data_IF_353480488927
#
_entry.id   IF_353480488927
#
_cell.length_a   1.000
_cell.length_b   1.000
_cell.length_c   1.000
_cell.angle_alpha   90.00
_cell.angle_beta   90.00
_cell.angle_gamma   90.00
#
_symmetry.space_group_name_H-M   'P 1'
#
loop_
_entity.id
_entity.type
_entity.pdbx_description
1 polymer ?
#
# COMPACT_ATOMS: atom_id res chain seq x y z
N UNK A 1 -13.42 19.13 -9.94
CA UNK A 1 -12.35 18.73 -8.91
C UNK A 1 -11.66 17.25 -9.06
N UNK A 2 -10.24 17.81 -8.84
CA UNK A 2 -9.32 16.19 -8.72
C UNK A 2 -10.20 15.41 -7.59
N UNK A 3 -10.00 14.19 -8.15
CA UNK A 3 -10.47 13.29 -7.45
C UNK A 3 -9.14 12.04 -7.22
N UNK A 4 -9.16 11.84 -6.39
CA UNK A 4 -8.15 10.66 -5.70
C UNK A 4 -8.68 9.71 -5.34
N UNK A 5 -7.96 7.95 -5.75
CA UNK A 5 -8.86 6.93 -4.87
C UNK A 5 -8.00 6.86 -4.11
N UNK A 6 -8.21 6.04 -3.12
CA UNK A 6 -7.25 5.56 -1.70
C UNK A 6 -7.90 4.08 -1.25
N UNK A 7 -6.87 3.61 -1.87
CA UNK A 7 -7.14 1.60 -1.67
C UNK A 7 -6.47 1.45 -0.55
N UNK A 8 -7.87 0.44 0.46
CA UNK A 8 -7.42 0.50 1.70
C UNK A 8 -7.26 -1.24 1.56
N UNK A 9 -6.66 -2.10 1.73
CA UNK A 9 -6.57 -3.89 2.02
C UNK A 9 -6.76 -4.03 3.18
N UNK A 10 -8.31 -4.48 3.77
CA UNK A 10 -8.33 -4.87 4.88
C UNK A 10 -8.91 -6.65 5.05
N UNK A 11 -8.00 -7.07 5.78
CA UNK A 11 -7.71 -8.39 5.70
C UNK A 11 -8.48 -8.68 7.13
N UNK A 12 -9.23 -9.08 7.91
CA UNK A 12 -9.53 -9.06 9.42
C UNK A 12 -9.14 -7.91 10.45
N UNK A 13 -9.63 -6.90 10.04
CA UNK A 13 -9.07 -5.54 10.68
C UNK A 13 -10.04 -5.36 11.73
N UNK A 14 -11.02 -6.06 12.04
CA UNK A 14 -12.40 -5.03 13.24
C UNK A 14 -11.90 -4.62 14.25
N UNK A 15 -10.71 -4.85 15.01
CA UNK A 15 -10.03 -4.32 16.03
C UNK A 15 -9.31 -3.06 15.78
N UNK A 16 -8.53 -3.38 14.36
CA UNK A 16 -7.77 -1.75 13.86
C UNK A 16 -8.69 -0.63 12.89
N UNK A 17 -9.04 -1.05 12.12
CA UNK A 17 -9.90 -0.69 10.93
C UNK A 17 -10.60 1.06 11.63
N UNK A 18 -11.16 1.42 12.95
CA UNK A 18 -11.78 2.28 12.96
C UNK A 18 -10.61 3.23 13.13
N UNK A 19 -9.19 3.10 13.57
CA UNK A 19 -7.81 3.83 13.37
C UNK A 19 -7.81 4.83 12.26
N UNK A 20 -8.15 3.89 11.11
CA UNK A 20 -8.01 4.35 9.73
C UNK A 20 -9.50 5.48 9.24
N UNK A 21 -10.30 4.93 9.61
CA UNK A 21 -11.92 5.51 9.23
C UNK A 21 -12.09 6.99 9.94
N UNK A 22 -11.47 6.98 11.38
CA UNK A 22 -11.03 8.10 12.44
C UNK A 22 -10.77 8.92 11.36
N UNK A 23 -9.72 9.07 10.74
CA UNK A 23 -8.85 9.85 10.07
C UNK A 23 -9.40 10.22 8.62
N UNK A 24 -10.22 10.06 8.26
CA UNK A 24 -10.93 10.13 7.08
C UNK A 24 -12.06 11.42 7.15
N UNK A 25 -11.61 12.44 6.40
CA UNK A 25 -11.65 14.02 6.74
C UNK A 25 -11.91 14.52 5.09
N UNK A 26 -10.91 14.01 3.97
CA UNK A 26 -10.53 14.79 2.59
C UNK A 26 -11.67 14.25 1.91
N UNK A 27 -12.80 14.70 1.44
CA UNK A 27 -14.25 14.71 0.30
C UNK A 27 -13.76 14.89 -1.00
N UNK A 28 -12.31 14.73 -1.07
CA UNK A 28 -12.02 15.00 -2.69
C UNK A 28 -11.11 13.45 -2.75
N UNK A 29 -11.24 12.75 -2.02
CA UNK A 29 -10.89 11.22 -1.78
C UNK A 29 -11.76 10.41 -2.00
N UNK A 30 -11.74 9.30 -2.44
CA UNK A 30 -13.04 8.24 -3.11
C UNK A 30 -11.98 6.91 -2.06
N UNK A 31 -12.52 6.97 -0.87
CA UNK A 31 -11.90 5.66 0.10
C UNK A 31 -12.61 4.34 -0.37
N UNK A 32 -11.42 3.28 -0.53
CA UNK A 32 -12.19 2.13 -1.15
C UNK A 32 -11.16 0.85 -0.40
N UNK A 33 -12.36 0.50 0.68
CA UNK A 33 -11.92 -0.61 1.60
C UNK A 33 -12.29 -2.01 1.16
N UNK A 34 -11.08 -2.40 0.72
CA UNK A 34 -11.25 -3.85 0.30
C UNK A 34 -11.13 -5.12 1.63
N UNK A 35 -12.40 -5.26 1.83
CA UNK A 35 -12.26 -6.48 2.74
C UNK A 35 -12.34 -8.27 2.62
N UNK A 36 -11.46 -8.55 2.62
CA UNK A 36 -11.33 -9.81 2.09
C UNK A 36 -11.10 -10.95 3.39
N UNK A 37 -11.15 -10.81 4.50
CA UNK A 37 -11.62 -11.35 5.64
C UNK A 37 -12.57 -12.09 5.73
N UNK A 38 -13.42 -12.75 6.91
CA UNK A 38 -14.32 -13.18 7.82
C UNK A 38 -14.55 -12.31 9.01
N UNK A 39 -14.53 -11.11 9.62
CA UNK A 39 -14.78 -11.06 10.44
C UNK A 39 -16.04 -9.67 10.07
N UNK A 40 -15.92 -9.04 11.15
CA UNK A 40 -16.54 -7.85 11.09
C UNK A 40 -16.32 -6.28 10.51
N UNK A 41 -15.06 -6.37 10.08
CA UNK A 41 -14.21 -5.28 9.54
C UNK A 41 -15.30 -4.50 8.27
N UNK A 42 -16.06 -5.04 7.29
CA UNK A 42 -16.85 -4.85 6.55
C UNK A 42 -18.18 -4.19 7.10
N UNK A 43 -18.64 -4.30 8.14
CA UNK A 43 -20.05 -4.32 8.84
C UNK A 43 -19.28 -2.47 9.51
N UNK A 44 -18.40 -2.74 9.97
CA UNK A 44 -17.93 -1.66 10.80
C UNK A 44 -17.81 -0.58 10.20
N UNK A 45 -16.88 -0.67 8.61
CA UNK A 45 -17.05 0.27 7.36
C UNK A 45 -18.35 0.98 7.19
N UNK A 46 -19.32 -0.33 6.73
CA UNK A 46 -20.54 0.17 6.32
C UNK A 46 -21.35 1.14 7.38
N UNK A 47 -21.04 0.74 8.39
CA UNK A 47 -21.54 1.28 9.55
C UNK A 47 -21.22 3.19 9.95
N UNK A 48 -19.83 3.56 9.67
CA UNK A 48 -19.26 4.41 9.50
C UNK A 48 -19.68 5.38 8.23
N UNK A 49 -19.29 4.36 6.96
CA UNK A 49 -20.32 5.17 5.84
C UNK A 49 -21.39 5.64 5.88
N UNK A 50 -22.55 5.28 7.11
CA UNK A 50 -23.70 5.52 6.77
C UNK A 50 -23.72 7.25 8.13
N UNK A 51 -22.99 7.21 8.65
CA UNK A 51 -23.17 8.28 9.52
C UNK A 51 -21.97 9.31 8.87
N UNK A 52 -21.02 9.06 8.04
CA UNK A 52 -20.29 10.00 7.14
C UNK A 52 -20.62 10.25 6.08
N UNK A 53 -21.65 10.76 5.72
CA UNK A 53 -22.68 10.28 3.89
C UNK A 53 -21.66 11.77 3.17
N UNK A 54 -21.10 12.66 3.93
CA UNK A 54 -20.20 13.89 3.01
C UNK A 54 -18.59 12.73 3.06
N UNK A 55 -18.38 11.68 3.30
CA UNK A 55 -17.38 11.21 2.61
C UNK A 55 -18.00 9.91 1.62
N UNK A 56 -16.74 10.00 0.77
CA UNK A 56 -17.03 8.87 -0.65
C UNK A 56 -16.84 7.53 -0.52
N UNK A 57 -17.14 6.78 0.61
CA UNK A 57 -16.47 5.55 1.09
C UNK A 57 -17.25 4.40 0.43
N UNK A 58 -16.40 3.33 -0.44
CA UNK A 58 -16.69 2.48 -0.90
C UNK A 58 -15.82 0.60 0.20
N UNK A 59 -16.84 0.34 -0.08
CA UNK A 59 -16.88 -1.48 0.96
C UNK A 59 -16.76 -2.53 -0.40
N UNK A 60 -15.97 -3.18 -0.91
CA UNK A 60 -15.64 -4.01 -1.56
C UNK A 60 -15.83 -5.11 -0.60
N UNK A 61 -16.52 -6.53 -0.56
CA UNK A 61 -16.53 -7.65 0.15
C UNK A 61 -16.47 -8.74 -0.30
N UNK A 62 -15.20 -9.31 -0.19
CA UNK A 62 -14.62 -10.50 -0.19
C UNK A 62 -15.02 -11.71 0.40
N UNK A 63 -15.78 -12.79 -0.15
CA UNK A 63 -15.51 -14.06 0.93
C UNK A 63 -14.54 -15.05 0.97
N UNK A 64 -13.42 -14.48 0.14
CA UNK A 64 -12.48 -15.20 -0.46
C UNK A 64 -10.97 -14.69 -0.25
N UNK A 65 -9.98 -14.77 0.70
CA UNK A 65 -9.03 -13.94 0.79
C UNK A 65 -7.80 -13.75 -0.17
N UNK A 66 -7.77 -12.50 -0.96
CA UNK A 66 -7.22 -12.20 -2.13
C UNK A 66 -5.59 -11.86 -1.79
N UNK A 67 -5.39 -11.43 -0.21
CA UNK A 67 -4.42 -11.10 -0.42
C UNK A 67 -4.10 -9.58 -0.76
N UNK A 68 -2.83 -8.36 0.67
CA UNK A 68 -2.46 -7.51 -0.02
C UNK A 68 -2.41 -7.20 -1.66
N UNK A 69 -1.64 -7.23 -2.64
CA UNK A 69 -1.89 -6.95 -3.88
C UNK A 69 -2.91 -7.60 -4.64
N UNK A 70 -3.38 -8.35 -4.43
CA UNK A 70 -5.12 -8.94 -4.93
C UNK A 70 -6.00 -7.71 -4.42
N UNK A 71 -5.96 -7.41 -3.03
CA UNK A 71 -7.14 -6.19 -2.65
C UNK A 71 -6.72 -4.96 -3.26
N UNK A 72 -5.30 -4.80 -3.42
CA UNK A 72 -4.70 -3.61 -4.37
C UNK A 72 -5.37 -3.18 -5.19
N UNK A 73 -5.24 -4.59 -6.47
CA UNK A 73 -5.21 -4.69 -7.50
C UNK A 73 -7.09 -4.70 -7.84
N UNK A 74 -7.95 -5.15 -7.22
CA UNK A 74 -9.05 -4.66 -7.30
C UNK A 74 -9.84 -3.74 -6.78
N UNK A 75 -9.05 -3.07 -5.78
CA UNK A 75 -9.47 -1.97 -5.40
C UNK A 75 -8.92 -0.95 -6.79
N UNK A 76 -7.87 -1.21 -7.28
CA UNK A 76 -7.67 -0.17 -8.54
C UNK A 76 -8.50 -0.44 -9.66
N UNK A 77 -9.36 -1.38 -10.04
CA UNK A 77 -9.75 -1.83 -10.92
C UNK A 77 -11.49 -1.77 -10.25
N UNK A 78 -11.88 -1.08 -9.51
CA UNK A 78 -13.05 -0.12 -8.80
C UNK A 78 -13.01 1.61 -8.76
N UNK A 79 -11.82 2.00 -8.86
CA UNK A 79 -11.84 2.92 -9.02
C UNK A 79 -11.63 3.28 -10.55
N UNK A 80 -12.25 4.65 -10.69
CA UNK A 80 -12.27 5.64 -11.76
C UNK A 80 -11.33 6.96 -12.12
N UNK A 81 -10.80 7.00 -10.41
CA UNK A 81 -9.35 8.42 -10.54
C UNK A 81 -8.59 8.44 -11.25
N UNK A 82 -8.05 9.55 -11.94
CA UNK A 82 -6.48 9.65 -12.24
C UNK A 82 -5.31 9.59 -11.71
N UNK A 83 -5.46 9.54 -10.08
CA UNK A 83 -4.72 9.66 -9.42
C UNK A 83 -4.80 8.78 -8.53
N UNK A 84 -4.14 7.60 -7.96
CA UNK A 84 -4.51 6.31 -7.25
C UNK A 84 -3.72 6.10 -5.94
N UNK A 85 -3.96 5.92 -4.83
CA UNK A 85 -2.79 5.12 -3.60
C UNK A 85 -3.22 3.96 -3.55
N UNK A 86 -2.50 3.37 -2.26
CA UNK A 86 -2.90 2.55 -1.13
C UNK A 86 -1.96 2.73 0.33
N UNK A 87 -2.84 2.02 0.81
CA UNK A 87 -2.04 2.27 2.45
C UNK A 87 -2.66 1.04 3.15
N UNK A 88 -1.53 0.53 4.02
CA UNK A 88 -2.26 -0.57 4.78
C UNK A 88 -3.33 0.10 5.75
N UNK A 89 -3.80 -0.76 6.14
CA UNK A 89 -5.54 -0.79 7.31
C UNK A 89 -5.15 -0.68 8.66
N UNK A 90 -3.92 -0.58 9.09
CA UNK A 90 -3.39 -0.69 10.33
C UNK A 90 -3.19 0.58 11.01
N UNK A 91 -3.51 1.75 10.59
CA UNK A 91 -3.20 2.64 10.63
C UNK A 91 -1.58 3.34 10.93
N UNK A 92 -0.95 2.94 10.56
CA UNK A 92 0.69 3.36 10.54
C UNK A 92 0.93 4.25 9.70
N UNK A 93 0.81 4.57 8.93
CA UNK A 93 0.20 6.12 7.73
C UNK A 93 -0.81 7.00 8.04
N UNK A 94 -0.62 8.07 8.17
CA UNK A 94 -1.98 8.87 8.17
C UNK A 94 -2.54 9.21 7.05
N UNK A 95 -4.06 9.38 6.45
CA UNK A 95 -4.39 10.02 6.00
C UNK A 95 -3.90 11.49 4.98
N UNK A 96 -3.31 12.26 6.23
CA UNK A 96 -2.73 13.45 5.87
C UNK A 96 -1.04 13.09 4.81
N UNK A 97 -0.67 12.10 5.23
CA UNK A 97 0.32 12.08 5.01
C UNK A 97 0.12 11.30 3.58
N UNK A 98 -0.71 10.52 3.06
CA UNK A 98 -1.14 9.94 1.36
C UNK A 98 -1.76 11.30 0.73
N UNK A 99 -2.47 11.94 1.36
CA UNK A 99 -2.22 13.77 0.75
C UNK A 99 -1.53 14.44 0.09
N UNK A 100 0.06 14.63 1.27
CA UNK A 100 1.39 14.99 0.88
C UNK A 100 2.34 14.31 -0.70
N UNK A 101 2.18 12.90 -0.45
CA UNK A 101 2.20 11.63 -1.24
C UNK A 101 2.13 12.17 -2.41
N UNK A 102 -0.09 12.29 -2.84
CA UNK A 102 -0.57 12.56 -3.95
C UNK A 102 0.29 14.09 -4.53
N UNK A 103 0.35 15.19 -3.61
CA UNK A 103 0.97 16.33 -4.04
C UNK A 103 2.54 15.73 -4.98
N UNK A 104 2.76 15.18 -4.70
CA UNK A 104 3.93 14.32 -5.86
C UNK A 104 3.89 14.51 -6.76
N UNK A 105 2.82 13.90 -7.10
CA UNK A 105 2.07 13.69 -9.09
C UNK A 105 1.99 14.88 -9.56
N UNK A 106 2.01 16.12 -8.85
CA UNK A 106 1.95 16.90 -9.76
C UNK A 106 3.18 17.41 -11.07
N UNK A 107 4.39 16.31 -10.38
CA UNK A 107 5.69 16.46 -10.96
C UNK A 107 6.22 15.05 -11.38
N UNK A 108 5.85 13.95 -10.78
CA UNK A 108 6.09 12.61 -11.10
C UNK A 108 4.83 11.42 -11.17
N UNK A 109 5.26 10.19 -11.68
CA UNK A 109 4.54 9.55 -11.92
C UNK A 109 4.19 8.71 -10.88
N UNK A 110 5.06 8.30 -9.85
CA UNK A 110 3.94 8.10 -8.33
C UNK A 110 4.95 8.72 -7.27
N UNK A 111 4.56 8.63 -6.04
CA UNK A 111 5.26 8.92 -4.48
C UNK A 111 5.26 7.54 -4.12
N UNK A 112 6.36 6.94 -2.74
CA UNK A 112 6.15 5.95 -2.00
C UNK A 112 6.50 6.69 -0.78
N UNK A 113 6.27 6.50 0.17
CA UNK A 113 6.48 6.73 1.50
C UNK A 113 7.66 6.08 2.01
N UNK A 114 8.54 6.18 2.77
CA UNK A 114 9.62 5.61 3.02
C UNK A 114 10.06 6.08 4.70
N UNK A 115 10.48 4.96 5.58
CA UNK A 115 10.67 5.20 6.79
C UNK A 115 12.24 5.47 6.90
N UNK A 116 13.02 5.27 6.11
CA UNK A 116 14.59 5.29 5.85
C UNK A 116 15.74 6.36 5.03
N UNK A 117 14.66 7.50 4.25
CA UNK A 117 15.22 8.75 4.21
C UNK A 117 15.32 9.99 5.18
N UNK A 118 15.94 11.03 4.44
CA UNK A 118 16.22 11.71 5.67
C UNK A 118 15.00 12.76 5.94
N UNK A 119 14.85 13.13 6.65
CA UNK A 119 13.80 13.39 7.04
C UNK A 119 12.04 12.55 7.70
N UNK A 120 12.56 11.05 7.58
CA UNK A 120 11.46 9.97 8.23
C UNK A 120 11.38 9.92 9.58
N UNK A 121 10.32 10.19 10.06
CA UNK A 121 10.01 9.95 12.02
C UNK A 121 9.73 8.55 12.17
N UNK A 122 10.12 7.76 13.24
CA UNK A 122 9.41 6.76 13.62
C UNK A 122 8.88 6.74 14.83
N UNK A 123 7.71 7.25 15.31
CA UNK A 123 7.16 7.33 16.70
C UNK A 123 7.16 6.56 17.51
N UNK A 124 7.16 5.24 17.33
CA UNK A 124 7.49 4.25 18.03
C UNK A 124 7.92 3.26 17.34
N UNK A 125 9.51 3.25 17.69
CA UNK A 125 10.00 2.08 16.92
C UNK A 125 9.91 1.12 17.31
N UNK A 126 9.81 -0.22 16.52
CA UNK A 126 10.18 -1.49 16.21
C UNK A 126 11.59 -1.72 17.08
N UNK A 127 11.28 -3.08 17.76
CA UNK A 127 12.43 -4.11 18.27
C UNK A 127 13.46 -3.79 17.68
N UNK A 128 14.71 -3.85 17.61
CA UNK A 128 16.21 -3.80 17.12
C UNK A 128 16.13 -5.02 16.08
N UNK A 129 15.95 -6.34 16.43
CA UNK A 129 15.87 -7.35 15.68
C UNK A 129 15.03 -7.14 14.12
N UNK A 130 13.94 -6.81 14.63
CA UNK A 130 12.99 -6.83 13.79
C UNK A 130 13.69 -5.39 12.43
N UNK A 131 14.15 -3.97 13.24
CA UNK A 131 14.58 -3.55 12.47
C UNK A 131 15.69 -3.93 11.48
N UNK A 132 16.94 -4.70 12.24
CA UNK A 132 17.52 -5.04 11.32
C UNK A 132 17.29 -6.25 10.20
N UNK A 133 16.38 -7.01 10.52
CA UNK A 133 15.57 -7.87 9.45
C UNK A 133 15.03 -7.48 8.27
N UNK A 134 14.27 -5.99 8.54
CA UNK A 134 13.74 -5.34 7.76
C UNK A 134 14.55 -4.49 6.59
N UNK A 135 16.00 -4.04 7.33
CA UNK A 135 16.67 -3.39 6.11
C UNK A 135 17.79 -4.27 6.07
N UNK A 136 17.86 -5.75 6.35
CA UNK A 136 18.89 -6.69 5.48
C UNK A 136 17.46 -7.22 4.10
N UNK A 137 16.03 -7.34 4.39
CA UNK A 137 15.78 -7.82 3.33
C UNK A 137 15.43 -6.75 2.12
N UNK A 138 15.14 -5.74 2.58
CA UNK A 138 14.88 -4.43 1.89
C UNK A 138 16.29 -4.30 0.94
N UNK A 139 17.85 -4.12 1.81
CA UNK A 139 18.75 -4.16 1.16
C UNK A 139 19.07 -5.11 -0.61
N UNK A 140 18.84 -6.84 0.29
CA UNK A 140 18.57 -7.74 -0.83
C UNK A 140 17.63 -7.89 -1.67
N UNK A 141 16.43 -7.38 -1.79
CA UNK A 141 15.80 -7.10 -2.75
C UNK A 141 15.70 -5.47 -3.46
N UNK A 142 16.52 -4.55 -3.40
CA UNK A 142 17.26 -3.89 -4.34
C UNK A 142 18.66 -4.06 -4.48
N UNK A 143 19.33 -5.21 -4.44
CA UNK A 143 20.24 -5.90 -5.23
C UNK A 143 19.66 -6.64 -6.24
N UNK A 144 18.68 -7.37 -5.93
CA UNK A 144 17.93 -8.40 -7.00
C UNK A 144 17.15 -7.93 -7.98
N UNK A 145 16.16 -6.91 -8.09
CA UNK A 145 15.43 -5.71 -8.83
C UNK A 145 16.14 -4.96 -9.07
N UNK A 146 17.16 -4.35 -8.11
CA UNK A 146 18.50 -2.77 -8.85
C UNK A 146 17.16 -2.36 -8.74
N UNK A 147 16.09 -1.95 -7.53
CA UNK A 147 15.53 -0.52 -7.34
C UNK A 147 16.51 0.70 -6.47
N UNK A 148 15.95 1.90 -7.04
CA UNK A 148 16.45 2.99 -6.01
C UNK A 148 16.22 3.25 -4.57
N UNK A 149 15.21 2.81 -4.34
CA UNK A 149 14.33 3.26 -3.59
C UNK A 149 14.81 1.94 -1.91
N UNK A 150 14.85 3.00 -0.98
CA UNK A 150 15.56 2.84 0.33
C UNK A 150 14.19 1.50 1.07
N UNK A 151 13.05 2.26 0.58
CA UNK A 151 11.88 1.76 1.46
C UNK A 151 10.87 1.26 0.34
N UNK A 152 11.41 -0.03 -0.43
CA UNK A 152 10.25 -0.69 -1.27
C UNK A 152 8.78 -1.24 -0.60
N UNK A 153 8.75 -1.42 0.95
CA UNK A 153 7.72 -2.19 1.47
C UNK A 153 6.91 -1.21 2.06
N UNK A 154 7.08 -0.19 2.44
CA UNK A 154 6.51 0.88 2.99
C UNK A 154 4.73 0.63 2.35
N UNK A 155 3.91 0.62 2.87
CA UNK A 155 2.42 0.67 2.30
C UNK A 155 1.90 1.78 1.91
N UNK A 156 2.61 2.86 2.12
CA UNK A 156 1.53 4.12 1.58
C UNK A 156 2.77 4.53 0.17
N UNK A 157 1.56 4.21 -0.83
CA UNK A 157 2.07 4.81 -2.07
C UNK A 157 1.25 5.05 -3.16
N UNK A 158 1.17 6.13 -3.87
CA UNK A 158 0.44 6.66 -4.64
C UNK A 158 0.77 6.66 -5.99
N UNK A 159 0.33 7.31 -7.21
CA UNK A 159 0.82 6.71 -8.55
C UNK A 159 0.01 7.32 -9.38
N UNK A 160 0.45 7.88 -10.57
CA UNK A 160 -0.82 8.25 -11.78
C UNK A 160 -1.62 6.95 -12.29
N UNK A 161 -2.87 7.36 -12.87
CA UNK A 161 -3.15 5.80 -13.73
C UNK A 161 -2.22 5.60 -14.72
N UNK A 162 -1.99 6.47 -15.55
CA UNK A 162 -1.13 6.30 -16.97
C UNK A 162 0.24 5.58 -16.19
N UNK A 163 0.44 5.59 -14.97
CA UNK A 163 1.97 4.96 -14.80
C UNK A 163 1.35 3.99 -14.65
N UNK A 164 0.89 3.73 -14.01
CA UNK A 164 -0.35 1.87 -14.11
C UNK A 164 -0.45 1.15 -14.64
N UNK A 165 -1.72 1.57 -15.65
CA UNK A 165 -2.14 0.84 -16.78
C UNK A 165 -1.16 -0.18 -17.44
N UNK A 166 -0.20 0.41 -18.06
CA UNK A 166 0.94 -0.47 -18.70
C UNK A 166 1.73 -1.99 -18.45
N UNK A 167 1.38 -1.61 -16.41
CA UNK A 167 2.13 -2.85 -15.65
C UNK A 167 0.99 -3.33 -15.10
N UNK A 168 -0.50 -3.19 -14.82
CA UNK A 168 -0.97 -3.77 -14.11
C UNK A 168 -1.68 -5.31 -14.33
N UNK A 169 -1.78 -5.65 -16.01
CA UNK A 169 -1.98 -6.56 -16.51
C UNK A 169 -0.64 -7.61 -16.46
N UNK A 170 0.77 -6.97 -16.02
CA UNK A 170 1.68 -7.44 -15.87
C UNK A 170 1.80 -8.19 -14.41
N UNK A 171 1.19 -7.49 -13.39
CA UNK A 171 1.72 -8.18 -12.09
C UNK A 171 1.00 -9.56 -11.99
N UNK A 172 1.83 -10.50 -11.45
CA UNK A 172 1.23 -11.72 -10.80
C UNK A 172 1.30 -11.78 -9.27
N UNK A 173 1.88 -11.02 -8.78
CA UNK A 173 1.58 -11.25 -6.79
C UNK A 173 0.52 -10.84 -6.41
N UNK A 174 0.36 -11.49 -5.36
CA UNK A 174 -0.93 -11.20 -4.83
C UNK A 174 -0.55 -11.11 -3.42
N UNK A 175 0.30 -11.26 -3.03
CA UNK A 175 0.65 -11.15 -1.57
C UNK A 175 1.08 -9.85 -1.41
N UNK A 176 2.41 -10.22 -0.23
CA UNK A 176 3.28 -8.73 0.51
C UNK A 176 4.55 -8.31 -1.20
N UNK A 177 4.76 -9.30 -1.97
CA UNK A 177 5.68 -9.46 -3.16
C UNK A 177 5.31 -8.24 -4.15
N UNK A 178 3.73 -7.84 -3.95
CA UNK A 178 3.02 -7.32 -4.62
C UNK A 178 3.73 -5.82 -5.06
N UNK A 179 4.23 -5.22 -3.42
CA UNK A 179 4.87 -3.63 -3.21
C UNK A 179 5.97 -3.53 -4.64
N UNK A 180 6.78 -4.65 -4.50
CA UNK A 180 8.40 -4.88 -5.14
C UNK A 180 7.96 -5.14 -6.77
N UNK A 181 7.09 -5.86 -6.68
CA UNK A 181 6.95 -6.35 -8.35
C UNK A 181 6.26 -5.06 -8.91
N UNK A 182 5.37 -4.64 -8.24
CA UNK A 182 4.74 -3.17 -8.83
C UNK A 182 6.04 -2.32 -9.13
N UNK A 183 6.81 -1.57 -8.29
CA UNK A 183 7.69 -1.04 -8.52
C UNK A 183 9.17 -1.03 -9.30
N UNK A 184 9.50 -3.03 -9.67
CA UNK A 184 9.89 -3.09 -10.71
C UNK A 184 9.74 -2.71 -11.73
N UNK A 185 8.17 -3.18 -11.99
CA UNK A 185 7.97 -3.16 -13.40
C UNK A 185 7.35 -1.66 -14.01
N UNK A 186 7.20 -0.39 -12.79
CA UNK A 186 6.81 0.69 -13.31
C UNK A 186 8.77 1.25 -13.43
N UNK A 187 9.57 0.45 -12.93
CA UNK A 187 11.18 1.21 -13.33
C UNK A 187 11.23 0.26 -14.85
N UNK A 188 11.11 -0.75 -15.10
CA UNK A 188 10.51 -1.37 -16.31
C UNK A 188 10.47 0.03 -17.47
N UNK A 189 9.45 0.20 -16.85
CA UNK A 189 8.76 1.15 -17.94
C UNK A 189 9.32 2.59 -17.66
N UNK A 190 9.93 3.25 -17.45
CA UNK A 190 10.77 4.07 -17.33
C UNK A 190 10.03 5.08 -16.33
N UNK A 191 9.25 4.91 -15.64
CA UNK A 191 8.30 5.88 -14.61
C UNK A 191 8.93 6.44 -13.60
N UNK A 192 8.65 8.07 -13.77
CA UNK A 192 9.83 8.50 -12.39
C UNK A 192 8.50 8.44 -11.12
N UNK A 193 9.55 7.37 -10.09
CA UNK A 193 9.17 7.23 -8.92
C UNK A 193 9.72 8.00 -8.09
N UNK A 194 9.18 9.03 -6.82
CA UNK A 194 9.99 9.25 -6.09
C UNK A 194 9.89 8.85 -4.59
N UNK A 195 10.95 8.56 -3.86
CA UNK A 195 10.73 8.48 -2.41
C UNK A 195 10.54 9.32 -1.38
N UNK A 196 9.59 9.80 -0.46
CA UNK A 196 9.44 10.72 0.41
C UNK A 196 9.28 10.64 2.17
N UNK A 197 9.98 11.10 2.53
CA UNK A 197 9.95 10.63 4.08
C UNK A 197 8.52 10.94 4.72
N UNK A 198 8.09 9.78 5.68
CA UNK A 198 6.81 9.65 6.25
C UNK A 198 6.92 9.86 7.98
N UNK A 199 6.10 10.04 8.96
CA UNK A 199 5.97 9.85 9.68
C UNK A 199 5.50 8.22 10.12
N UNK A 200 6.06 7.57 10.98
CA UNK A 200 5.20 5.87 11.14
C UNK A 200 5.44 5.84 12.47
N UNK A 201 4.14 4.75 12.46
CA UNK A 201 3.62 4.57 14.08
C UNK A 201 4.10 3.20 13.52
N UNK A 202 4.24 2.43 14.68
CA UNK A 202 4.35 0.79 15.02
C UNK A 202 3.38 0.65 15.77
N UNK A 203 1.98 0.36 15.40
CA UNK A 203 0.97 -0.24 16.06
C UNK A 203 0.96 -1.37 16.80
N UNK A 204 1.67 -2.23 16.92
CA UNK A 204 2.15 -3.34 17.73
C UNK A 204 1.78 -4.46 17.10
N UNK A 205 1.09 -4.62 15.85
CA UNK A 205 0.18 -5.52 15.89
C UNK A 205 0.77 -6.31 14.29
N UNK A 206 1.73 -5.99 13.96
CA UNK A 206 2.13 -6.78 12.53
C UNK A 206 1.64 -8.46 12.50
N UNK A 207 1.01 -8.47 11.05
CA UNK A 207 0.34 -9.54 10.92
C UNK A 207 1.87 -10.63 10.12
N UNK A 208 2.40 -9.93 9.74
CA UNK A 208 3.86 -10.74 9.10
C UNK A 208 4.22 -11.44 9.69
N UNK A 209 4.33 -12.45 9.65
CA UNK A 209 4.90 -13.94 10.61
C UNK A 209 6.83 -14.18 9.85
N UNK A 210 7.56 -14.58 10.54
CA UNK A 210 8.44 -15.34 9.72
C UNK A 210 8.65 -16.23 8.46
N UNK A 211 7.52 -17.21 8.54
CA UNK A 211 6.75 -17.35 7.74
C UNK A 211 6.54 -16.81 6.24
N UNK A 212 6.42 -15.62 6.57
CA UNK A 212 6.11 -14.76 5.46
C UNK A 212 7.23 -14.56 4.43
N UNK A 213 8.25 -14.01 5.37
CA UNK A 213 9.03 -13.78 4.93
C UNK A 213 9.79 -14.56 3.97
N UNK A 214 9.73 -15.83 4.38
CA UNK A 214 10.29 -16.74 3.36
C UNK A 214 9.70 -17.04 1.98
N UNK A 215 8.17 -16.96 2.36
CA UNK A 215 7.17 -17.20 1.05
C UNK A 215 7.53 -15.58 0.13
N UNK A 216 7.82 -14.37 0.52
CA UNK A 216 7.40 -13.28 -0.13
C UNK A 216 9.01 -13.43 -0.75
N UNK A 217 9.76 -13.71 -0.79
CA UNK A 217 10.51 -14.40 -1.14
C UNK A 217 11.05 -15.36 -2.17
N UNK A 218 10.35 -16.06 -1.86
CA UNK A 218 10.30 -17.06 -3.14
C UNK A 218 10.02 -16.48 -4.09
N UNK A 219 8.16 -16.06 -3.90
CA UNK A 219 7.39 -15.53 -4.69
C UNK A 219 8.16 -14.27 -5.62
N UNK A 220 8.83 -13.35 -4.87
CA UNK A 220 9.93 -12.52 -5.73
C UNK A 220 10.91 -13.16 -6.80
N UNK A 221 11.42 -14.56 -6.21
CA UNK A 221 12.46 -14.75 -7.00
C UNK A 221 11.64 -15.45 -8.36
N UNK A 222 10.14 -16.30 -7.99
CA UNK A 222 9.84 -16.43 -9.23
C UNK A 222 8.97 -15.23 -9.86
N UNK A 223 8.97 -14.11 -9.37
CA UNK A 223 8.82 -12.75 -10.20
C UNK A 223 10.02 -12.51 -11.20
N UNK A 224 11.11 -12.29 -10.50
CA UNK A 224 12.31 -12.16 -10.93
C UNK A 224 12.89 -13.24 -12.38
N UNK A 225 12.77 -14.62 -12.12
CA UNK A 225 12.45 -15.75 -13.38
C UNK A 225 11.59 -15.30 -13.87
N UNK A 226 10.49 -15.14 -14.21
CA UNK A 226 9.08 -15.35 -15.14
C UNK A 226 9.21 -13.48 -15.74
N UNK A 227 9.62 -12.68 -14.93
CA UNK A 227 9.12 -11.47 -15.01
C UNK A 227 9.67 -10.54 -16.28
N UNK A 228 10.50 -11.84 -17.27
CA UNK A 228 11.57 -11.09 -18.65
C UNK A 228 10.30 -11.57 -19.49
N UNK A 229 9.65 -12.78 -19.30
CA UNK A 229 8.91 -13.56 -20.27
C UNK A 229 7.40 -12.74 -20.64
#
# INVERSE_FOLDING_TARGET
>A
MIRYSLIIPAYNEEERIRLVLEQMSEPSIVYILVCDGTDRTPDIVDGFSKIHPELDILCLRYGTRLGKGGGILFGIAASSSEEVGFMDADGSTSIHQMMDLFRMLESHDGAIGSRWVPGARIEIPQGLARRIQSRVFNSLIRALFGLPYMDTQCGAKVFRRSALEPVLGKIRSRGFEFDVELLWRLKKEGCGVVECPIVWKDTGHSRVRASDTLRMLSGLLLVRIRGDA
#
